data_IF_364123262219
#
_entry.id   IF_364123262219
#
_cell.length_a   1.000
_cell.length_b   1.000
_cell.length_c   1.000
_cell.angle_alpha   90.00
_cell.angle_beta   90.00
_cell.angle_gamma   90.00
#
_symmetry.space_group_name_H-M   'P 1'
#
loop_
_entity.id
_entity.type
_entity.pdbx_description
1 polymer ?
#
# COMPACT_ATOMS: atom_id res chain seq x y z
N UNK A 1 3.01 11.32 -21.99
CA UNK A 1 3.59 11.90 -20.91
C UNK A 1 3.99 13.46 -21.52
N UNK A 2 2.68 14.57 -20.46
CA UNK A 2 3.31 15.55 -20.74
C UNK A 2 3.39 16.56 -19.70
N UNK A 3 3.17 16.00 -18.44
CA UNK A 3 3.38 16.08 -16.99
C UNK A 3 3.98 15.11 -16.31
N UNK A 4 4.35 15.20 -14.95
CA UNK A 4 5.05 14.66 -13.81
C UNK A 4 4.63 13.34 -14.30
N UNK A 5 5.31 12.12 -14.11
CA UNK A 5 5.05 10.81 -13.93
C UNK A 5 6.13 10.13 -13.24
N UNK A 6 5.79 8.88 -12.06
CA UNK A 6 6.37 8.45 -11.24
C UNK A 6 5.46 7.05 -10.85
N UNK A 7 6.44 6.72 -10.03
CA UNK A 7 5.66 5.01 -9.20
C UNK A 7 5.09 4.14 -9.99
N UNK A 8 5.28 3.90 -11.19
CA UNK A 8 5.12 2.75 -12.12
C UNK A 8 4.87 1.39 -11.18
N UNK A 9 3.86 0.81 -11.05
CA UNK A 9 3.34 -0.99 -10.76
C UNK A 9 3.13 -1.61 -11.59
N UNK A 10 3.41 -2.34 -12.14
CA UNK A 10 2.71 -3.96 -12.80
C UNK A 10 2.09 -5.38 -12.01
N UNK A 11 0.92 -5.60 -12.76
CA UNK A 11 -0.30 -6.58 -12.22
C UNK A 11 -0.29 -7.45 -13.46
N UNK A 12 0.02 -8.21 -13.16
CA UNK A 12 -1.96 -9.65 -14.08
C UNK A 12 -2.43 -9.64 -13.55
N UNK A 13 -3.79 -10.01 -14.43
CA UNK A 13 -5.23 -10.21 -13.83
C UNK A 13 -6.06 -11.06 -14.84
N UNK A 14 -5.95 -12.15 -14.98
CA UNK A 14 -7.01 -12.98 -15.85
C UNK A 14 -6.79 -13.17 -17.18
N UNK A 15 -5.37 -13.11 -17.36
CA UNK A 15 -4.57 -12.84 -18.76
C UNK A 15 -4.49 -11.85 -19.27
N UNK A 16 -4.99 -10.31 -18.66
CA UNK A 16 -4.70 -9.36 -18.89
C UNK A 16 -3.36 -8.50 -17.93
N UNK A 17 -2.81 -7.82 -18.87
CA UNK A 17 -1.79 -7.10 -18.11
C UNK A 17 -1.91 -5.50 -17.92
N UNK A 18 -1.26 -4.95 -17.06
CA UNK A 18 -2.00 -3.65 -16.26
C UNK A 18 -0.69 -2.86 -15.40
N UNK A 19 -0.69 -1.74 -15.53
CA UNK A 19 0.58 -0.52 -14.84
C UNK A 19 -0.42 0.42 -14.38
N UNK A 20 -0.25 0.92 -12.93
CA UNK A 20 -0.52 1.71 -12.08
C UNK A 20 0.79 2.05 -11.81
N UNK A 21 0.40 4.05 -12.08
CA UNK A 21 1.51 5.19 -12.08
C UNK A 21 0.74 6.15 -11.42
N UNK A 22 1.01 6.86 -10.93
CA UNK A 22 1.27 8.41 -10.48
C UNK A 22 1.54 9.76 -11.26
N UNK A 23 0.38 10.13 -11.72
CA UNK A 23 0.53 11.41 -12.98
C UNK A 23 0.25 12.91 -12.04
N UNK A 24 0.49 13.53 -12.06
CA UNK A 24 0.25 15.25 -11.59
C UNK A 24 -0.54 15.44 -13.09
N UNK A 25 -1.53 16.23 -12.95
CA UNK A 25 -2.98 16.75 -13.56
C UNK A 25 -4.09 17.87 -12.79
N UNK A 26 -3.30 18.19 -11.88
CA UNK A 26 -3.74 19.44 -10.84
C UNK A 26 -3.09 18.64 -9.07
N UNK A 27 -3.72 17.69 -8.58
CA UNK A 27 -3.50 16.90 -7.72
C UNK A 27 -2.63 15.82 -8.30
N UNK A 28 -1.75 15.02 -7.63
CA UNK A 28 -1.01 13.87 -8.21
C UNK A 28 -1.88 12.68 -7.59
N UNK A 29 -2.34 12.41 -8.80
CA UNK A 29 -3.57 10.99 -8.84
C UNK A 29 -2.90 9.66 -9.52
N UNK A 30 -3.51 8.31 -9.27
CA UNK A 30 -3.25 7.41 -9.88
C UNK A 30 -3.93 7.14 -11.01
N UNK A 31 -3.17 7.15 -12.05
CA UNK A 31 -3.93 5.47 -13.31
C UNK A 31 -3.75 4.44 -13.61
N UNK A 32 -5.06 4.08 -14.18
CA UNK A 32 -4.11 2.65 -14.70
C UNK A 32 -4.45 2.62 -16.26
N UNK A 33 -3.61 1.92 -17.18
CA UNK A 33 -3.91 1.17 -18.20
C UNK A 33 -3.82 0.17 -18.74
N UNK A 34 -4.16 -0.71 -19.89
CA UNK A 34 -3.47 -2.11 -20.08
C UNK A 34 -2.32 -1.87 -20.82
N UNK A 35 -1.26 -3.09 -20.91
CA UNK A 35 0.01 -2.63 -21.27
C UNK A 35 -0.38 -4.28 -22.48
N UNK A 36 0.61 -4.56 -23.45
CA UNK A 36 0.89 -6.13 -24.02
C UNK A 36 2.27 -6.50 -22.99
N UNK A 37 3.09 -7.86 -22.55
CA UNK A 37 3.81 -7.91 -22.08
C UNK A 37 4.78 -8.46 -23.26
N UNK A 38 4.58 -8.55 -24.27
CA UNK A 38 5.14 -8.21 -26.01
C UNK A 38 6.31 -6.80 -25.74
N UNK A 39 5.22 -5.81 -25.55
CA UNK A 39 6.34 -4.65 -25.62
C UNK A 39 5.37 -3.96 -24.05
N UNK A 40 5.91 -4.16 -23.50
CA UNK A 40 5.34 -3.66 -21.24
C UNK A 40 5.73 -1.89 -21.15
N UNK A 41 6.98 -1.09 -22.31
CA UNK A 41 6.73 0.16 -22.46
C UNK A 41 5.93 0.97 -23.11
N UNK A 42 4.80 0.01 -23.73
CA UNK A 42 3.83 0.33 -24.46
C UNK A 42 1.82 0.50 -23.73
N UNK A 43 1.48 1.62 -23.66
CA UNK A 43 0.20 1.50 -23.32
C UNK A 43 -0.28 0.86 -24.05
N UNK A 44 -1.71 0.10 -24.34
CA UNK A 44 -2.31 -0.42 -25.37
C UNK A 44 -4.41 -0.39 -25.01
N UNK A 45 -4.65 0.82 -23.96
CA UNK A 45 -5.18 1.29 -23.52
C UNK A 45 -5.40 2.85 -23.88
N UNK A 46 -6.52 3.62 -23.67
CA UNK A 46 -6.38 4.58 -22.84
C UNK A 46 -6.49 4.66 -20.87
N UNK A 47 -5.44 5.43 -20.67
CA UNK A 47 -5.75 5.61 -18.80
C UNK A 47 -6.92 5.76 -18.36
N UNK A 48 -7.57 5.18 -17.75
CA UNK A 48 -8.59 5.34 -15.94
C UNK A 48 -7.81 6.14 -15.21
N UNK A 49 -8.33 7.65 -14.69
CA UNK A 49 -8.50 7.59 -13.02
C UNK A 49 -8.72 6.79 -12.45
N UNK A 50 -7.82 6.09 -11.86
CA UNK A 50 -8.06 5.10 -10.64
C UNK A 50 -8.76 5.84 -9.06
N UNK A 51 -7.91 6.63 -8.75
CA UNK A 51 -8.02 7.31 -7.62
C UNK A 51 -7.29 8.60 -7.84
N UNK A 52 -8.04 9.86 -6.81
CA UNK A 52 -7.58 11.18 -6.81
C UNK A 52 -7.40 11.33 -4.94
N UNK A 53 -6.90 12.29 -4.59
CA UNK A 53 -7.11 12.37 -3.01
C UNK A 53 -8.29 13.44 -3.04
N UNK A 54 -9.55 12.88 -2.41
CA UNK A 54 -10.51 13.29 -1.98
C UNK A 54 -10.81 12.92 -0.42
N UNK A 55 -9.86 12.35 0.36
CA UNK A 55 -10.38 12.62 1.94
C UNK A 55 -9.45 13.07 2.61
N UNK A 56 -9.76 13.84 3.52
CA UNK A 56 -9.03 14.70 4.79
C UNK A 56 -7.31 14.10 4.67
N UNK A 57 -7.55 12.96 5.11
CA UNK A 57 -5.94 11.84 5.71
C UNK A 57 -5.00 12.33 4.22
N UNK A 58 -5.34 12.38 2.88
CA UNK A 58 -5.13 12.41 1.86
C UNK A 58 -4.43 13.70 0.94
N UNK A 59 -5.09 14.79 1.58
CA UNK A 59 -4.17 16.05 1.35
C UNK A 59 -3.95 17.45 2.36
N UNK A 60 -3.21 16.43 3.42
CA UNK A 60 -2.36 17.18 4.54
C UNK A 60 -1.03 17.09 3.97
N UNK A 61 -0.41 18.26 4.04
CA UNK A 61 0.20 19.72 3.38
C UNK A 61 0.29 19.06 1.92
N UNK A 62 0.29 17.95 1.02
CA UNK A 62 -0.09 17.89 0.18
C UNK A 62 -1.24 17.15 -0.57
N UNK A 63 -1.54 17.15 -1.80
CA UNK A 63 -2.75 16.64 -2.37
C UNK A 63 -2.04 15.51 -3.44
N UNK A 64 -1.58 14.11 -2.51
CA UNK A 64 -1.60 13.16 -2.86
C UNK A 64 -1.83 12.09 -2.92
N UNK A 65 -1.78 11.32 -4.38
CA UNK A 65 -1.97 9.61 -4.25
C UNK A 65 -0.54 9.07 -5.18
N UNK A 66 -0.19 8.52 -4.42
CA UNK A 66 1.03 8.01 -5.52
C UNK A 66 1.46 6.62 -4.55
N UNK A 67 2.86 5.57 -4.91
CA UNK A 67 2.82 4.51 -3.92
C UNK A 67 2.20 3.39 -4.95
N UNK A 68 1.75 3.21 -6.07
CA UNK A 68 0.90 2.04 -5.93
C UNK A 68 1.76 0.95 -6.02
N UNK A 69 1.08 -0.06 -5.09
CA UNK A 69 1.62 -1.21 -4.65
C UNK A 69 -0.22 -2.46 -5.11
N UNK A 70 -0.02 -3.77 -5.62
CA UNK A 70 -0.97 -4.55 -5.82
C UNK A 70 -1.06 -6.07 -5.23
N UNK A 71 -2.22 -6.08 -4.12
CA UNK A 71 -1.73 -7.57 -3.61
C UNK A 71 -2.89 -8.23 -4.01
N UNK A 72 -3.10 -9.57 -4.72
CA UNK A 72 -4.57 -10.43 -4.76
C UNK A 72 -4.94 -11.51 -3.86
N UNK A 73 -5.70 -11.58 -3.69
CA UNK A 73 -6.07 -12.46 -2.44
C UNK A 73 -7.98 -12.61 -2.43
N UNK A 74 -8.68 -13.94 -1.82
CA UNK A 74 -9.93 -13.62 -1.51
C UNK A 74 -10.35 -13.46 -2.56
N UNK A 75 -10.37 -13.69 -3.79
CA UNK A 75 -10.85 -13.15 -5.35
C UNK A 75 -11.02 -12.18 -5.29
N UNK A 76 -10.04 -11.32 -5.16
CA UNK A 76 -10.07 -10.19 -4.90
C UNK A 76 -8.46 -9.11 -5.32
N UNK A 77 -8.70 -7.92 -6.34
CA UNK A 77 -7.72 -7.13 -6.24
C UNK A 77 -7.46 -6.41 -6.02
N UNK A 78 -6.50 -5.59 -4.70
CA UNK A 78 -6.25 -4.25 -4.12
C UNK A 78 -5.10 -3.78 -4.19
N UNK A 79 -5.65 -2.59 -4.31
CA UNK A 79 -4.49 -1.54 -4.77
C UNK A 79 -4.24 -0.30 -3.64
N UNK A 80 -3.02 -0.48 -3.21
CA UNK A 80 -2.59 -0.23 -1.90
C UNK A 80 -1.71 1.41 -2.64
N UNK A 81 -2.39 2.55 -2.21
CA UNK A 81 -1.39 3.86 -2.32
C UNK A 81 -1.07 4.76 -1.04
N UNK A 82 -0.03 5.45 -1.31
CA UNK A 82 0.24 6.18 -0.76
C UNK A 82 0.04 7.86 -0.79
N UNK A 83 -0.51 8.41 0.43
CA UNK A 83 -1.21 9.93 0.50
C UNK A 83 -0.42 10.90 1.13
N UNK A 84 -1.11 11.95 1.13
CA UNK A 84 -0.57 13.32 1.89
C UNK A 84 0.81 13.45 1.68
N UNK A 85 1.37 14.74 2.34
CA UNK A 85 2.67 14.88 2.36
C UNK A 85 3.87 13.83 2.73
N UNK A 86 5.19 13.51 2.65
CA UNK A 86 6.27 12.91 2.73
C UNK A 86 6.79 13.00 4.37
N UNK A 87 5.77 13.70 5.07
CA UNK A 87 6.40 13.38 6.53
C UNK A 87 5.74 12.38 7.47
N UNK A 88 5.25 12.84 9.10
CA UNK A 88 4.54 12.02 9.93
C UNK A 88 3.16 11.63 9.15
N UNK A 89 2.14 12.25 8.49
CA UNK A 89 0.78 12.52 7.73
C UNK A 89 0.90 11.16 6.58
N UNK A 90 2.02 11.06 5.98
CA UNK A 90 2.34 10.02 5.37
C UNK A 90 1.55 8.98 5.02
N UNK A 91 0.60 8.08 4.56
CA UNK A 91 0.05 6.87 5.09
C UNK A 91 -0.26 6.26 4.00
N UNK A 92 -1.33 5.03 4.06
CA UNK A 92 -1.33 4.23 3.16
C UNK A 92 -3.45 3.41 2.97
N UNK A 93 -3.55 4.48 1.89
CA UNK A 93 -4.67 4.12 1.15
C UNK A 93 -4.82 2.72 0.98
N UNK A 94 -6.27 2.05 0.55
CA UNK A 94 -6.39 1.23 -0.36
C UNK A 94 -7.91 1.24 -1.18
N UNK A 95 -7.80 0.87 -2.49
CA UNK A 95 -9.25 0.13 -3.20
C UNK A 95 -9.00 -1.30 -3.33
N UNK A 96 -10.28 -1.85 -3.99
CA UNK A 96 -10.30 -3.24 -3.91
C UNK A 96 -11.51 -3.40 -5.10
N UNK A 97 -11.23 -4.43 -5.99
CA UNK A 97 -11.87 -4.74 -6.63
C UNK A 97 -12.54 -6.26 -7.07
N UNK A 98 -13.40 -6.96 -7.14
CA UNK A 98 -13.37 -8.16 -7.76
C UNK A 98 -12.17 -8.59 -9.01
N UNK A 99 -11.77 -9.76 -8.79
CA UNK A 99 -10.22 -10.07 -9.57
C UNK A 99 -11.19 -10.88 -10.99
N UNK A 100 -12.61 -10.69 -11.21
CA UNK A 100 -13.39 -11.11 -12.40
C UNK A 100 -14.64 -10.08 -12.98
N UNK A 101 -14.41 -8.96 -12.08
CA UNK A 101 -14.56 -7.80 -12.64
C UNK A 101 -14.13 -6.99 -13.86
N UNK A 102 -14.60 -5.91 -14.34
CA UNK A 102 -13.52 -5.29 -15.58
C UNK A 102 -13.09 -3.83 -14.98
N UNK A 103 -11.13 -4.14 -14.67
CA UNK A 103 -11.00 -3.68 -13.81
C UNK A 103 -10.80 -1.74 -14.60
N UNK A 104 -10.63 -1.84 -15.82
CA UNK A 104 -10.88 -0.69 -16.69
C UNK A 104 -12.01 -0.29 -16.52
N UNK A 105 -12.72 -0.23 -15.23
CA UNK A 105 -14.34 0.27 -15.08
C UNK A 105 -13.79 0.86 -14.09
N UNK A 106 -13.88 2.47 -13.40
CA UNK A 106 -13.14 2.41 -12.40
C UNK A 106 -14.64 2.27 -11.30
N UNK A 107 -16.31 1.78 -11.80
CA UNK A 107 -16.94 1.31 -11.52
C UNK A 107 -17.05 0.37 -10.34
N UNK A 108 -16.20 -0.60 -10.76
CA UNK A 108 -15.86 -2.13 -10.26
C UNK A 108 -14.98 -1.52 -8.96
N UNK A 109 -14.27 -0.80 -8.54
CA UNK A 109 -13.33 0.05 -7.60
C UNK A 109 -14.28 0.30 -6.56
N UNK A 110 -13.80 -0.02 -5.12
CA UNK A 110 -14.31 0.47 -4.14
C UNK A 110 -13.26 1.10 -3.38
N UNK A 111 -13.09 2.24 -3.17
CA UNK A 111 -12.20 2.87 -2.05
C UNK A 111 -12.76 3.15 -1.04
N UNK A 112 -11.56 2.91 -0.11
CA UNK A 112 -11.35 3.00 1.39
C UNK A 112 -11.37 4.36 1.67
N UNK A 113 -12.45 4.51 2.75
CA UNK A 113 -12.93 6.33 3.37
C UNK A 113 -11.72 6.53 4.58
N UNK A 114 -10.99 5.38 5.20
CA UNK A 114 -10.17 5.58 5.86
C UNK A 114 -8.62 5.32 5.37
N UNK A 115 -7.09 5.50 5.76
CA UNK A 115 -6.14 4.85 5.68
C UNK A 115 -6.13 3.26 6.37
N UNK A 116 -5.54 2.36 5.55
CA UNK A 116 -5.04 0.90 6.16
C UNK A 116 -4.11 0.71 7.11
N UNK A 117 -2.81 1.66 6.98
CA UNK A 117 -1.35 1.69 7.62
C UNK A 117 -1.02 3.38 7.75
N UNK A 118 -1.26 3.69 8.72
CA UNK A 118 -0.43 5.58 9.14
C UNK A 118 0.29 5.27 10.48
N UNK A 119 1.13 6.42 10.90
CA UNK A 119 1.91 6.00 12.03
C UNK A 119 1.32 5.77 13.42
N UNK A 120 -0.29 6.13 13.76
CA UNK A 120 -0.71 5.13 14.58
C UNK A 120 -0.49 3.74 14.87
N UNK A 121 -0.19 3.30 13.75
CA UNK A 121 -0.28 1.41 13.36
C UNK A 121 1.06 0.73 13.58
N UNK A 122 1.98 2.16 13.72
CA UNK A 122 3.30 1.75 13.74
C UNK A 122 4.14 2.32 14.98
N UNK A 123 4.16 1.70 16.17
CA UNK A 123 4.57 2.35 17.36
C UNK A 123 5.90 2.37 17.24
N UNK A 124 6.64 3.82 17.51
CA UNK A 124 8.05 4.07 17.25
C UNK A 124 8.52 4.59 15.59
N UNK A 125 7.47 4.25 15.14
CA UNK A 125 7.91 4.91 13.55
C UNK A 125 7.14 5.66 12.72
N UNK A 126 6.83 6.61 12.26
CA UNK A 126 6.12 7.60 11.36
C UNK A 126 6.28 7.79 10.19
N UNK A 127 5.21 8.20 9.72
CA UNK A 127 4.46 8.42 8.15
C UNK A 127 4.91 7.09 7.27
N UNK A 128 4.41 5.98 7.62
CA UNK A 128 5.02 4.87 6.85
C UNK A 128 3.68 4.73 5.18
N UNK A 129 4.86 4.28 4.12
CA UNK A 129 4.22 4.20 3.14
C UNK A 129 5.26 3.28 1.92
N UNK A 130 4.99 3.72 0.96
CA UNK A 130 4.97 3.33 -0.83
C UNK A 130 5.62 1.94 -0.69
N UNK A 131 4.52 1.07 -0.38
CA UNK A 131 4.74 0.05 0.19
C UNK A 131 5.28 -1.08 -1.17
N UNK A 132 5.37 -2.02 -1.02
CA UNK A 132 5.41 -3.25 -1.95
C UNK A 132 5.32 -4.73 -1.26
N UNK A 133 4.79 -5.90 -1.91
CA UNK A 133 4.54 -7.44 -1.40
C UNK A 133 5.34 -8.13 -1.61
N UNK A 134 5.72 -8.87 -1.14
CA UNK A 134 6.88 -10.43 -0.93
C UNK A 134 6.58 -10.97 -0.33
N UNK A 135 7.08 -12.34 -0.54
CA UNK A 135 6.51 -13.33 0.40
C UNK A 135 7.85 -14.21 0.51
N UNK A 136 8.34 -14.41 1.57
CA UNK A 136 9.50 -15.19 2.24
C UNK A 136 9.72 -16.43 2.07
N UNK A 137 10.35 -16.82 2.16
CA UNK A 137 10.75 -18.65 1.82
C UNK A 137 9.66 -19.40 2.87
N UNK A 138 9.26 -19.48 3.51
CA UNK A 138 8.09 -20.00 4.08
C UNK A 138 6.80 -19.63 3.48
N UNK A 139 6.64 -18.90 2.88
CA UNK A 139 5.25 -18.59 2.18
C UNK A 139 4.50 -17.17 2.62
N UNK A 140 4.91 -16.69 3.74
CA UNK A 140 4.19 -15.76 4.73
C UNK A 140 4.68 -14.96 3.57
N UNK A 141 3.27 -13.86 3.26
CA UNK A 141 3.19 -12.68 2.74
C UNK A 141 3.38 -11.66 3.65
N UNK A 142 4.49 -10.79 3.24
CA UNK A 142 4.80 -9.50 4.26
C UNK A 142 4.53 -8.13 2.92
N UNK A 143 4.29 -6.94 4.23
CA UNK A 143 4.77 -5.88 3.64
C UNK A 143 5.87 -5.16 3.72
N UNK A 144 6.48 -4.75 2.73
CA UNK A 144 7.71 -4.07 2.65
C UNK A 144 7.42 -2.60 2.70
N UNK A 145 8.14 -1.62 3.14
CA UNK A 145 7.58 0.12 3.78
C UNK A 145 8.53 0.67 3.55
N UNK A 146 8.23 2.12 3.44
CA UNK A 146 9.52 3.19 4.30
C UNK A 146 8.69 3.92 5.21
N UNK A 147 9.26 3.52 6.52
CA UNK A 147 8.99 5.27 7.97
C UNK A 147 10.25 5.88 8.34
N UNK A 148 9.94 6.90 9.15
CA UNK A 148 10.96 7.35 9.65
C UNK A 148 11.04 7.35 11.31
N UNK A 149 11.95 7.17 11.70
CA UNK A 149 11.86 6.71 13.78
C UNK A 149 11.05 7.98 14.06
N UNK A 150 9.81 7.91 14.50
CA UNK A 150 9.00 8.79 15.27
C UNK A 150 9.73 9.74 16.17
N UNK A 151 10.96 9.36 16.78
CA UNK A 151 12.01 10.90 17.07
C UNK A 151 12.37 11.83 16.06
N UNK A 152 11.71 11.65 14.70
CA UNK A 152 11.76 12.46 13.73
C UNK A 152 10.87 13.45 13.59
N UNK A 153 9.79 13.60 14.41
CA UNK A 153 8.83 14.40 14.68
C UNK A 153 9.35 15.71 15.75
N UNK A 154 9.82 15.37 16.62
CA UNK A 154 10.56 16.28 17.23
C UNK A 154 11.54 17.13 17.02
N UNK A 155 12.04 16.69 16.00
CA UNK A 155 13.44 16.59 15.15
C UNK A 155 14.71 16.12 16.23
N UNK A 156 14.74 15.01 16.95
CA UNK A 156 15.31 14.64 18.08
C UNK A 156 16.72 13.52 17.10
N UNK A 157 16.29 13.26 16.19
CA UNK A 157 16.73 12.33 15.18
C UNK A 157 17.89 13.10 14.72
N UNK A 158 19.50 11.97 14.36
CA UNK A 158 20.89 12.53 14.31
C UNK A 158 20.83 13.46 13.16
N UNK A 159 19.74 13.58 12.30
CA UNK A 159 19.73 14.08 10.72
C UNK A 159 18.58 14.44 10.81
N UNK A 160 17.96 16.41 10.12
CA UNK A 160 17.18 16.55 9.93
C UNK A 160 17.35 17.95 8.60
N UNK A 161 16.69 17.68 8.03
CA UNK A 161 16.08 18.41 7.09
C UNK A 161 14.59 19.15 6.64
N UNK A 162 14.75 20.33 6.83
CA UNK A 162 13.49 21.03 6.61
C UNK A 162 12.49 20.83 5.28
N UNK A 163 12.92 20.10 3.83
CA UNK A 163 12.36 19.50 3.19
C UNK A 163 12.79 17.95 3.51
N UNK A 164 11.40 17.55 3.89
CA UNK A 164 11.05 16.20 3.85
C UNK A 164 11.85 15.44 2.69
N UNK A 165 11.94 15.75 1.63
CA UNK A 165 12.31 14.85 0.27
C UNK A 165 13.86 14.77 0.43
N UNK A 166 14.72 15.87 0.91
CA UNK A 166 16.18 15.60 1.16
C UNK A 166 16.85 14.81 2.91
N UNK A 167 15.46 14.49 3.22
CA UNK A 167 16.08 14.23 4.76
C UNK A 167 15.98 12.32 4.83
N UNK A 168 17.80 11.98 5.01
CA UNK A 168 17.63 11.22 5.14
C UNK A 168 17.06 9.57 5.75
N UNK A 169 16.42 10.25 6.76
CA UNK A 169 15.66 9.22 7.58
C UNK A 169 15.08 8.24 7.48
N UNK A 170 14.46 8.19 6.18
CA UNK A 170 13.56 6.99 5.77
C UNK A 170 14.25 5.95 5.40
N UNK A 171 13.76 5.11 6.47
CA UNK A 171 14.35 3.56 6.54
C UNK A 171 13.48 2.20 6.15
N UNK A 172 13.75 1.64 5.29
CA UNK A 172 12.67 0.15 5.09
C UNK A 172 12.35 -0.78 6.17
N UNK A 173 11.49 -0.75 6.10
CA UNK A 173 10.53 -1.48 7.34
C UNK A 173 10.09 -2.85 6.49
N UNK A 174 9.59 -4.04 7.23
CA UNK A 174 9.20 -5.64 6.86
C UNK A 174 8.56 -5.43 7.90
N UNK A 175 7.09 -6.23 7.64
CA UNK A 175 6.08 -6.89 8.21
C UNK A 175 5.31 -7.50 7.80
N UNK A 176 4.83 -8.90 8.72
CA UNK A 176 3.79 -9.90 7.93
C UNK A 176 2.57 -9.26 8.29
N UNK A 177 2.50 -9.76 6.91
CA UNK A 177 0.55 -9.22 6.39
C UNK A 177 -0.25 -10.96 6.72
N UNK A 178 -1.38 -10.53 7.15
CA UNK A 178 -2.30 -11.22 7.77
C UNK A 178 -3.47 -11.33 7.16
N UNK A 179 -4.30 -12.34 6.51
CA UNK A 179 -5.30 -12.34 5.83
C UNK A 179 -6.54 -13.12 6.51
N UNK A 180 -7.39 -12.40 6.71
CA UNK A 180 -8.58 -12.51 7.61
C UNK A 180 -9.54 -13.63 6.61
N UNK A 181 -10.61 -14.22 7.80
CA UNK A 181 -11.56 -15.37 7.33
C UNK A 181 -12.01 -15.04 5.97
N UNK A 182 -12.25 -13.73 5.41
CA UNK A 182 -12.98 -13.68 4.22
C UNK A 182 -11.84 -13.44 3.40
N UNK A 183 -10.41 -13.24 3.36
CA UNK A 183 -9.66 -13.39 2.54
C UNK A 183 -9.32 -11.92 2.43
N UNK A 184 -9.44 -10.90 3.31
CA UNK A 184 -9.03 -9.85 3.15
C UNK A 184 -7.72 -9.47 3.80
N UNK A 185 -6.61 -8.96 3.02
CA UNK A 185 -5.68 -8.39 3.94
C UNK A 185 -5.62 -7.07 4.93
N UNK A 186 -5.04 -7.46 6.21
CA UNK A 186 -4.96 -6.54 7.56
C UNK A 186 -3.34 -6.50 7.48
N UNK A 187 -3.02 -5.51 6.73
CA UNK A 187 -1.56 -4.34 6.73
C UNK A 187 -0.84 -4.02 8.23
N UNK A 188 -2.10 -3.45 9.01
CA UNK A 188 -1.75 -2.48 10.01
C UNK A 188 -1.72 -4.15 11.70
N UNK A 189 -2.01 -5.27 11.29
CA UNK A 189 -2.57 -5.68 12.04
C UNK A 189 -0.89 -6.36 13.06
N UNK A 190 -0.53 -6.40 14.39
CA UNK A 190 0.61 -6.48 15.31
C UNK A 190 0.30 -7.78 15.52
N UNK A 191 1.78 -8.42 15.90
CA UNK A 191 1.97 -9.94 16.15
C UNK A 191 0.90 -9.84 17.83
N UNK A 192 1.01 -8.96 18.74
CA UNK A 192 0.08 -8.98 19.80
C UNK A 192 -1.41 -9.26 19.08
N UNK A 193 -1.69 -8.92 18.29
CA UNK A 193 -3.34 -8.98 18.27
C UNK A 193 -3.50 -10.27 17.26
N UNK A 194 -2.77 -10.88 17.23
CA UNK A 194 -3.00 -12.12 16.47
C UNK A 194 -4.15 -13.34 17.46
N UNK A 195 -3.51 -13.42 18.57
CA UNK A 195 -4.00 -14.35 19.49
C UNK A 195 -4.39 -13.77 20.91
N UNK A 196 -5.82 -13.63 21.02
CA UNK A 196 -6.53 -13.06 22.29
C UNK A 196 -5.33 -13.92 23.48
N UNK A 197 -5.22 -13.31 24.62
CA UNK A 197 -3.96 -13.73 25.21
C UNK A 197 -4.54 -14.81 25.75
N UNK A 198 -6.01 -15.12 25.90
CA UNK A 198 -7.05 -16.62 26.77
C UNK A 198 -6.48 -17.49 25.96
N UNK A 199 -6.20 -17.47 24.56
CA UNK A 199 -5.53 -18.37 23.28
C UNK A 199 -4.71 -18.95 23.25
N UNK A 200 -3.44 -17.95 24.06
CA UNK A 200 -1.88 -18.15 23.86
C UNK A 200 -1.50 -19.90 23.90
N UNK A 201 -2.30 -20.40 25.27
CA UNK A 201 -1.39 -21.81 25.80
C UNK A 201 -2.86 -23.12 25.37
N UNK A 202 -2.56 -23.80 24.58
CA UNK A 202 -3.06 -25.04 24.26
C UNK A 202 -2.03 -26.15 24.74
N UNK A 203 -3.11 -27.21 25.58
CA UNK A 203 -2.56 -28.20 25.72
C UNK A 203 -3.09 -29.36 25.10
N UNK A 204 -1.97 -30.41 24.66
CA UNK A 204 -2.40 -31.16 23.89
C UNK A 204 -1.93 -32.70 24.72
N UNK A 205 -3.28 -33.55 24.74
CA UNK A 205 -2.46 -35.10 24.90
C UNK A 205 -2.55 -35.92 23.92
N UNK A 206 -1.04 -36.60 23.67
CA UNK A 206 -0.90 -37.38 22.42
C UNK A 206 -0.69 -38.71 22.95
N UNK A 207 -1.72 -39.17 22.14
CA UNK A 207 -1.50 -40.92 22.32
C UNK A 207 -0.77 -41.67 21.55
N UNK A 208 -0.15 -42.45 21.94
CA UNK A 208 0.67 -43.32 20.65
C UNK A 208 0.00 -44.68 21.02
N UNK A 209 -0.22 -45.53 20.01
CA UNK A 209 -0.41 -46.70 19.97
C UNK A 209 0.72 -47.29 19.38
#
# INVERSE_FOLDING_TARGET
FTSFSLDMTYFENNGKHYVIWAEIKGDSSLFMAEISPDEPWKLTSRPILLTKPEYDWEKVNHRVNEGAAVLKTGGKVYVFFSASGTGSEYCVGRMEASANADLMDIKSWTKLKSPVLSSADVPGESGPGHNSFVTDENGNLLIVYHARPSAHDSKSCGSYASDPLYDPCRHTRIRQIFIDANGVPDIAMRPEDLLDPQYRTVTATIYIN
#
